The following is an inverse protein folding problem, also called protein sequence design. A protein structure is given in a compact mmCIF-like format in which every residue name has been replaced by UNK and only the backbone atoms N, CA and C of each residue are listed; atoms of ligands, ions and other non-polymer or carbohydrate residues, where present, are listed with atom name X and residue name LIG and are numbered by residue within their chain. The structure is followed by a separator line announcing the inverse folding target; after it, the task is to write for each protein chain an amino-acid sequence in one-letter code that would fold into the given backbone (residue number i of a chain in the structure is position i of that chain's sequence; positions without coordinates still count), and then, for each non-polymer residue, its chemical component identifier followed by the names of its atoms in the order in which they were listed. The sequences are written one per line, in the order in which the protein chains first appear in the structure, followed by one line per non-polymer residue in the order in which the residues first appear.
data_IF_001597833258
#
_entry.id   IF_001597833258
#
_cell.length_a   1.000
_cell.length_b   1.000
_cell.length_c   1.000
_cell.angle_alpha   90.00
_cell.angle_beta   90.00
_cell.angle_gamma   90.00
#
_symmetry.space_group_name_H-M   'P 1'
#
loop_
_entity.id
_entity.type
_entity.pdbx_description
1 polymer ?
#
# COMPACT_ATOMS: atom_id res chain seq x y z
N UNK A 1 -1.41 -56.47 48.27
CA UNK A 1 -1.32 -56.58 46.99
C UNK A 1 -1.56 -54.84 46.60
N UNK A 2 -1.18 -54.06 46.58
CA UNK A 2 -1.97 -53.37 45.89
C UNK A 2 -0.38 -52.82 44.77
N UNK A 3 -0.97 -52.50 43.97
CA UNK A 3 0.19 -52.74 42.89
C UNK A 3 0.07 -50.99 42.09
N UNK A 4 1.10 -49.93 42.65
CA UNK A 4 1.43 -49.07 41.90
C UNK A 4 1.36 -48.67 40.68
N UNK A 5 0.31 -48.34 39.73
CA UNK A 5 0.13 -47.64 37.99
C UNK A 5 0.79 -46.70 38.13
N UNK A 6 1.91 -46.35 37.51
CA UNK A 6 2.29 -44.84 37.26
C UNK A 6 1.83 -44.35 36.07
N UNK A 7 1.38 -43.60 35.98
CA UNK A 7 0.08 -42.99 34.94
C UNK A 7 1.36 -42.69 33.74
N UNK A 8 1.45 -43.58 32.61
CA UNK A 8 2.17 -42.73 31.30
C UNK A 8 1.64 -41.57 30.79
N UNK A 9 1.94 -40.47 30.74
CA UNK A 9 2.00 -39.26 29.93
C UNK A 9 1.74 -39.69 28.64
N UNK A 10 0.67 -38.85 27.85
CA UNK A 10 0.43 -39.01 26.56
C UNK A 10 1.80 -37.93 25.77
N UNK A 11 2.30 -39.01 24.87
CA UNK A 11 3.54 -38.08 24.30
C UNK A 11 2.93 -37.19 23.42
N UNK A 12 2.75 -36.18 23.31
CA UNK A 12 2.18 -34.87 22.86
C UNK A 12 3.95 -34.86 21.44
N UNK A 13 3.24 -35.38 20.52
CA UNK A 13 3.94 -34.79 19.35
C UNK A 13 3.70 -33.39 19.27
N UNK A 14 5.01 -32.92 19.21
CA UNK A 14 5.49 -31.18 18.89
C UNK A 14 4.86 -30.76 17.69
N UNK A 15 3.92 -30.92 17.68
CA UNK A 15 3.48 -30.41 16.30
C UNK A 15 4.02 -28.90 15.55
N UNK A 16 4.97 -28.86 14.45
CA UNK A 16 5.18 -27.89 14.32
C UNK A 16 4.47 -26.96 14.44
N UNK A 17 4.60 -25.96 14.87
CA UNK A 17 4.05 -24.74 15.13
C UNK A 17 3.85 -23.83 13.72
N UNK A 18 2.32 -23.91 13.44
CA UNK A 18 1.38 -23.09 12.22
C UNK A 18 2.29 -21.86 12.51
N UNK A 19 3.14 -21.63 11.40
CA UNK A 19 3.75 -20.43 11.41
C UNK A 19 2.81 -19.41 10.91
N UNK A 20 1.79 -19.02 11.59
CA UNK A 20 0.90 -18.02 10.81
C UNK A 20 1.43 -17.38 9.56
N UNK A 21 1.10 -17.44 8.62
CA UNK A 21 1.41 -16.61 7.56
C UNK A 21 1.31 -14.81 7.46
N UNK A 22 2.85 -14.42 7.63
CA UNK A 22 2.22 -12.85 8.27
C UNK A 22 1.87 -12.28 7.00
N UNK A 23 0.87 -11.60 7.10
CA UNK A 23 -0.08 -10.99 6.67
C UNK A 23 0.92 -9.46 5.56
N UNK A 24 0.74 -9.36 4.33
CA UNK A 24 1.50 -8.31 4.15
C UNK A 24 0.91 -7.00 4.34
N UNK A 25 2.11 -6.41 4.79
CA UNK A 25 1.56 -4.68 5.48
C UNK A 25 2.11 -3.72 4.31
N UNK A 26 0.81 -2.92 4.42
CA UNK A 26 0.54 -1.66 3.83
C UNK A 26 1.04 -0.33 4.69
N UNK A 27 1.72 0.67 4.00
CA UNK A 27 1.44 2.23 4.39
C UNK A 27 0.48 3.02 3.74
N UNK A 28 -0.64 3.08 4.55
CA UNK A 28 -2.00 3.62 3.40
C UNK A 28 -1.66 5.41 4.29
N UNK A 29 -1.50 5.98 2.93
CA UNK A 29 -1.56 7.25 2.14
C UNK A 29 -2.96 8.08 1.97
N UNK A 30 -3.26 8.79 3.04
CA UNK A 30 -4.93 9.39 2.95
C UNK A 30 -4.51 10.30 1.21
N UNK A 31 -6.28 10.63 1.12
CA UNK A 31 -6.37 11.98 -0.21
C UNK A 31 -5.79 13.02 0.43
N UNK A 32 -6.06 14.46 -0.74
CA UNK A 32 -5.87 15.84 -0.21
C UNK A 32 -6.90 16.60 0.80
N UNK A 33 -6.61 17.11 1.93
CA UNK A 33 -7.35 17.25 2.70
C UNK A 33 -8.55 16.45 3.77
N UNK A 34 -7.83 15.38 3.80
CA UNK A 34 -8.24 14.46 4.24
C UNK A 34 -7.71 13.54 5.89
N UNK A 35 -7.81 12.61 6.34
CA UNK A 35 -6.82 11.76 7.75
C UNK A 35 -6.67 10.60 7.24
N UNK A 36 -5.67 9.88 8.01
CA UNK A 36 -5.73 8.87 8.08
C UNK A 36 -7.06 8.38 8.84
N UNK A 37 -7.46 8.14 9.76
CA UNK A 37 -8.99 8.07 10.24
C UNK A 37 -10.14 7.98 9.26
N UNK A 38 -9.62 8.82 8.31
CA UNK A 38 -10.87 9.02 7.32
C UNK A 38 -10.84 7.67 6.21
N UNK A 39 -9.26 7.69 5.66
CA UNK A 39 -9.24 6.71 4.73
C UNK A 39 -9.48 5.16 5.65
N UNK A 40 -8.95 5.17 6.47
CA UNK A 40 -9.10 3.49 7.47
C UNK A 40 -10.86 3.33 7.28
N UNK A 41 -11.77 4.58 8.07
CA UNK A 41 -13.03 4.53 7.80
C UNK A 41 -13.65 4.05 6.44
N UNK A 42 -13.06 4.69 5.14
CA UNK A 42 -13.47 4.54 3.85
C UNK A 42 -12.55 2.87 3.43
N UNK A 43 -12.35 2.27 3.88
CA UNK A 43 -11.44 1.72 3.60
C UNK A 43 -12.15 0.23 4.22
N UNK A 44 -12.20 0.32 5.73
CA UNK A 44 -12.34 -0.71 6.17
C UNK A 44 -13.46 -0.98 6.21
N UNK A 45 -14.93 0.35 6.06
CA UNK A 45 -16.20 0.56 6.16
C UNK A 45 -17.05 -0.30 4.72
N UNK A 46 -15.99 -0.26 3.42
CA UNK A 46 -16.16 -0.50 1.90
C UNK A 46 -16.05 -1.63 1.57
N UNK A 47 -14.65 -2.00 1.81
CA UNK A 47 -14.14 -3.27 1.55
C UNK A 47 -14.30 -4.71 2.71
N UNK A 48 -14.43 -5.89 2.03
CA UNK A 48 -15.20 -6.84 3.02
C UNK A 48 -13.80 -7.82 3.80
N UNK A 49 -14.42 -8.51 4.56
CA UNK A 49 -13.66 -8.92 5.63
C UNK A 49 -12.71 -9.78 5.31
N UNK A 50 -13.10 -10.88 4.03
CA UNK A 50 -11.96 -11.82 2.99
C UNK A 50 -11.21 -10.97 2.51
N UNK A 51 -10.91 -9.65 2.26
CA UNK A 51 -9.94 -8.76 1.94
C UNK A 51 -9.22 -7.77 2.74
N UNK A 52 -9.59 -7.24 3.93
CA UNK A 52 -9.25 -6.69 5.12
C UNK A 52 -9.07 -7.50 6.52
N UNK A 53 -8.72 -8.72 6.34
CA UNK A 53 -8.35 -9.74 7.12
C UNK A 53 -7.14 -9.88 6.76
N UNK A 54 -6.97 -10.24 5.17
CA UNK A 54 -5.16 -10.54 4.71
C UNK A 54 -4.85 -9.66 5.25
N UNK A 55 -4.88 -8.22 4.87
CA UNK A 55 -3.85 -7.19 5.17
C UNK A 55 -3.65 -6.30 6.60
N UNK A 56 -2.04 -6.50 6.52
CA UNK A 56 -2.13 -5.47 7.47
C UNK A 56 -1.95 -3.96 6.95
N UNK A 57 -3.10 -2.88 7.61
CA UNK A 57 -3.02 -1.45 7.19
C UNK A 57 -2.48 -0.81 8.31
N UNK A 58 -1.76 0.16 7.78
CA UNK A 58 -0.94 1.70 8.22
C UNK A 58 -1.38 2.67 8.41
N UNK A 59 -2.75 3.50 8.84
CA UNK A 59 -2.93 4.27 7.87
C UNK A 59 -2.06 5.60 8.99
N UNK A 60 -1.34 6.76 8.14
CA UNK A 60 -0.54 7.51 8.51
C UNK A 60 -1.11 9.14 8.38
N UNK A 61 -1.08 9.93 9.42
CA UNK A 61 -1.92 11.20 8.52
C UNK A 61 -0.53 12.22 8.19
N UNK A 62 -0.73 12.67 6.69
CA UNK A 62 0.38 13.36 6.15
C UNK A 62 0.84 14.87 7.22
N UNK A 63 2.26 15.18 6.94
CA UNK A 63 2.41 16.23 8.18
C UNK A 63 2.31 17.59 7.67
N UNK A 64 1.57 18.15 7.06
CA UNK A 64 0.97 19.50 6.45
C UNK A 64 -0.49 19.43 7.10
N UNK A 65 -0.75 20.34 8.18
CA UNK A 65 -2.16 20.89 8.15
C UNK A 65 -2.32 21.11 6.40
N UNK A 66 -3.96 20.86 6.53
CA UNK A 66 -4.84 21.93 5.34
C UNK A 66 -4.21 23.15 5.52
N UNK A 67 -4.23 23.46 4.28
CA UNK A 67 -4.50 25.17 4.17
C UNK A 67 -5.85 25.97 3.77
N UNK A 68 -6.66 24.87 3.18
CA UNK A 68 -8.34 25.27 2.92
C UNK A 68 -9.20 23.91 2.86
N UNK A 69 -10.52 24.09 2.83
CA UNK A 69 -11.58 23.67 2.43
C UNK A 69 -11.14 22.31 2.20
N UNK A 70 -11.74 21.31 2.62
CA UNK A 70 -12.07 19.88 2.56
C UNK A 70 -13.07 19.77 1.51
N UNK A 71 -13.37 18.91 0.69
CA UNK A 71 -14.70 18.22 0.35
C UNK A 71 -14.97 17.18 1.16
N UNK A 72 -14.57 16.92 1.70
CA UNK A 72 -15.11 16.14 2.98
C UNK A 72 -15.62 16.50 4.39
N UNK A 73 -15.67 18.11 4.33
CA UNK A 73 -16.36 18.68 5.42
C UNK A 73 -17.75 18.92 5.51
N UNK A 74 -18.37 18.60 6.79
CA UNK A 74 -20.16 18.02 7.21
C UNK A 74 -20.39 16.34 6.67
N UNK A 75 -19.32 15.99 6.08
CA UNK A 75 -19.10 14.61 6.46
C UNK A 75 -18.31 13.70 7.19
N UNK A 76 -17.20 14.27 7.28
CA UNK A 76 -16.00 13.71 8.46
C UNK A 76 -15.73 14.98 9.22
N UNK A 77 -15.82 14.65 10.18
CA UNK A 77 -15.25 15.74 11.49
C UNK A 77 -13.03 15.93 11.08
N UNK A 78 -12.76 17.39 11.20
CA UNK A 78 -11.31 17.84 11.12
C UNK A 78 -10.67 17.01 12.28
N UNK A 79 -9.03 17.04 12.15
CA UNK A 79 -8.39 17.76 11.46
C UNK A 79 -8.11 16.81 10.12
N UNK A 80 -7.47 17.95 9.07
CA UNK A 80 -7.14 17.43 7.89
C UNK A 80 -5.71 17.69 7.58
N UNK A 81 -5.05 17.59 6.54
CA UNK A 81 -3.91 17.56 6.18
C UNK A 81 -3.61 17.10 5.08
N UNK A 82 -2.32 17.51 4.26
CA UNK A 82 -2.16 17.54 2.95
C UNK A 82 -0.27 16.73 2.82
N UNK A 83 -0.43 16.14 2.24
CA UNK A 83 0.91 15.53 1.76
C UNK A 83 2.07 16.26 1.37
N UNK A 84 2.08 17.23 0.66
CA UNK A 84 2.42 18.71 0.09
C UNK A 84 1.23 19.17 -0.41
N UNK A 85 1.87 20.54 -0.80
CA UNK A 85 1.44 21.57 -1.21
C UNK A 85 1.05 22.09 -2.93
N UNK A 86 0.13 22.18 -3.56
CA UNK A 86 0.33 23.15 -5.27
C UNK A 86 -0.44 23.96 -5.21
N UNK A 87 -0.31 24.72 -6.01
CA UNK A 87 -0.98 26.14 -6.54
C UNK A 87 -2.08 25.65 -7.43
N UNK A 88 -3.16 26.53 -7.57
CA UNK A 88 -4.15 26.58 -8.33
C UNK A 88 -3.87 26.05 -9.68
N UNK A 89 -3.88 25.36 -10.29
CA UNK A 89 -3.23 24.69 -11.93
C UNK A 89 -2.58 23.94 -11.86
N UNK A 90 -1.54 23.90 -10.71
CA UNK A 90 -0.35 22.63 -10.65
C UNK A 90 0.79 23.48 -10.78
N UNK A 91 1.30 24.72 -10.83
CA UNK A 91 2.12 25.57 -11.21
C UNK A 91 3.65 25.38 -10.33
N UNK A 92 3.06 25.25 -8.61
CA UNK A 92 3.95 25.25 -8.29
C UNK A 92 3.86 24.12 -7.19
N UNK A 93 4.90 23.65 -6.26
CA UNK A 93 4.65 22.41 -5.28
C UNK A 93 5.60 23.21 -4.47
N UNK A 94 4.73 22.75 -3.24
CA UNK A 94 5.68 23.56 -2.10
C UNK A 94 5.49 21.71 -0.84
N UNK A 95 6.76 21.83 -0.26
CA UNK A 95 7.39 20.90 0.80
C UNK A 95 6.97 19.47 0.18
N UNK A 96 7.60 19.10 -1.06
CA UNK A 96 7.30 17.77 -1.43
C UNK A 96 8.65 17.08 -1.51
N UNK A 97 9.81 17.63 -1.53
CA UNK A 97 11.23 17.33 -0.79
C UNK A 97 10.93 16.27 1.19
N UNK A 98 10.14 17.59 1.82
CA UNK A 98 9.90 17.01 2.85
C UNK A 98 9.22 16.23 3.42
N UNK A 99 7.85 16.17 2.13
CA UNK A 99 6.68 14.82 1.67
C UNK A 99 7.64 13.48 2.14
N UNK A 100 8.32 13.44 1.32
CA UNK A 100 9.42 12.26 0.60
C UNK A 100 9.92 11.87 1.86
N UNK A 101 10.83 12.87 2.36
CA UNK A 101 11.48 12.51 3.59
C UNK A 101 10.66 12.11 5.00
N UNK A 102 9.15 12.45 5.08
CA UNK A 102 8.75 11.99 6.03
C UNK A 102 8.03 10.60 5.53
N UNK A 103 7.81 10.52 4.41
CA UNK A 103 7.30 8.78 4.29
C UNK A 103 8.40 7.72 4.44
N UNK A 104 10.13 8.55 4.31
CA UNK A 104 10.75 7.51 4.33
C UNK A 104 11.22 7.37 5.89
N UNK A 105 11.04 8.39 6.69
CA UNK A 105 10.54 7.93 8.28
C UNK A 105 9.81 7.32 8.85
N UNK A 106 8.41 7.29 8.36
CA UNK A 106 7.20 6.88 8.32
C UNK A 106 7.97 5.12 8.07
N UNK A 107 8.66 4.97 6.70
CA UNK A 107 9.02 3.76 6.58
C UNK A 107 9.77 3.23 7.53
N UNK A 108 10.85 3.74 7.75
CA UNK A 108 11.81 3.17 9.25
C UNK A 108 11.67 3.04 10.30
N UNK A 109 11.10 4.12 10.61
CA UNK A 109 9.92 4.11 12.16
C UNK A 109 8.94 2.88 12.24
N UNK A 110 8.15 2.69 11.38
CA UNK A 110 7.06 1.33 11.46
C UNK A 110 6.85 0.18 10.60
N UNK A 111 7.89 0.74 10.09
CA UNK A 111 8.32 -0.97 8.68
C UNK A 111 8.86 -2.18 9.65
N UNK A 112 9.04 -3.06 8.49
CA UNK A 112 9.57 -3.10 7.50
C UNK A 112 7.40 -3.26 6.87
N UNK A 113 7.47 -2.59 5.48
CA UNK A 113 6.63 -2.69 4.88
C UNK A 113 6.44 -3.21 3.06
N UNK A 114 5.83 -4.03 3.06
CA UNK A 114 5.82 -4.80 2.19
C UNK A 114 5.23 -4.01 0.39
N UNK A 115 4.02 -2.77 1.18
CA UNK A 115 3.82 -1.93 0.03
C UNK A 115 3.21 -0.47 0.69
N UNK A 116 2.47 0.15 -0.58
CA UNK A 116 1.67 1.32 -0.26
C UNK A 116 0.16 1.41 -0.67
N UNK A 117 -0.21 1.90 0.05
CA UNK A 117 -1.66 2.40 -0.50
C UNK A 117 -2.00 3.62 -0.53
N UNK A 118 -2.94 4.17 -1.83
CA UNK A 118 -3.12 5.35 -1.51
C UNK A 118 -4.40 5.30 -2.28
N UNK A 119 -4.98 6.99 -1.56
CA UNK A 119 -6.01 7.45 -2.33
C UNK A 119 -5.75 8.98 -2.93
N UNK A 120 -6.29 9.43 -3.98
CA UNK A 120 -5.93 10.70 -4.73
C UNK A 120 -4.66 11.03 -4.64
N UNK A 121 -4.14 12.07 -3.83
CA UNK A 121 -2.80 12.71 -3.64
C UNK A 121 -2.07 11.32 -2.92
N UNK A 122 -2.21 10.60 -1.60
CA UNK A 122 -1.86 9.67 -1.38
C UNK A 122 -1.80 8.37 -2.88
N UNK A 123 -2.34 8.14 -3.66
CA UNK A 123 -2.15 7.49 -4.56
C UNK A 123 -1.10 7.46 -5.68
N UNK A 124 -1.01 9.00 -5.94
CA UNK A 124 -0.43 9.62 -6.99
C UNK A 124 0.46 9.44 -6.50
N UNK A 125 1.07 9.79 -4.86
CA UNK A 125 2.70 9.43 -3.92
C UNK A 125 2.68 7.69 -4.50
N UNK A 126 2.07 6.93 -3.76
CA UNK A 126 2.47 5.41 -4.10
C UNK A 126 2.62 5.16 -5.27
N UNK A 127 1.96 5.66 -6.50
CA UNK A 127 2.23 5.26 -7.97
C UNK A 127 3.65 5.62 -8.29
N UNK A 128 3.99 7.10 -7.90
CA UNK A 128 5.15 7.24 -7.84
C UNK A 128 6.68 7.20 -7.12
N UNK A 129 6.95 6.14 -6.39
CA UNK A 129 7.33 6.18 -4.61
C UNK A 129 8.57 5.29 -5.58
N UNK A 130 7.80 4.08 -6.03
CA UNK A 130 8.69 2.85 -6.75
C UNK A 130 9.75 3.14 -7.80
N UNK A 131 9.16 3.84 -8.94
CA UNK A 131 9.83 4.67 -9.56
C UNK A 131 11.00 5.63 -9.31
N UNK A 132 10.98 6.56 -8.09
CA UNK A 132 11.80 7.55 -7.88
C UNK A 132 12.91 6.78 -6.97
N UNK A 133 12.55 5.53 -6.29
CA UNK A 133 13.26 4.52 -5.33
C UNK A 133 14.25 3.86 -5.99
N UNK A 134 13.69 3.47 -7.31
CA UNK A 134 14.89 2.57 -7.96
C UNK A 134 15.76 3.52 -9.06
N UNK A 135 15.63 5.10 -9.07
CA UNK A 135 16.85 6.11 -9.11
C UNK A 135 17.42 6.61 -8.05
N UNK A 136 16.97 6.20 -6.97
CA UNK A 136 17.64 6.53 -5.64
C UNK A 136 17.45 7.99 -5.54
N UNK A 137 16.12 8.36 -5.52
CA UNK A 137 16.00 9.87 -5.45
C UNK A 137 14.51 9.86 -4.48
N UNK A 138 13.72 8.64 -3.89
CA UNK A 138 13.52 8.59 -2.73
C UNK A 138 13.53 7.13 -1.79
N UNK A 139 12.90 7.36 -0.73
CA UNK A 139 13.02 5.76 0.04
C UNK A 139 14.43 4.99 0.22
N UNK A 140 15.52 5.99 -0.05
CA UNK A 140 16.94 5.36 -0.03
C UNK A 140 17.52 4.51 1.28
N UNK A 141 16.58 4.74 2.43
CA UNK A 141 17.20 4.53 3.92
C UNK A 141 15.91 3.17 4.33
N UNK A 142 15.53 2.71 3.15
CA UNK A 142 14.07 1.63 3.63
C UNK A 142 14.47 0.40 2.44
N UNK A 143 13.57 -0.65 2.64
CA UNK A 143 13.85 -1.54 1.80
C UNK A 143 12.90 -1.50 0.53
N UNK A 144 12.92 -1.78 -0.40
CA UNK A 144 12.25 -1.71 -1.99
C UNK A 144 10.96 -2.33 -1.80
N UNK A 145 9.75 -1.13 -2.08
CA UNK A 145 8.45 -1.43 -2.25
C UNK A 145 8.28 -2.24 -3.08
N UNK A 146 7.50 -3.24 -2.69
CA UNK A 146 7.23 -4.46 -3.50
C UNK A 146 6.14 -4.30 -4.12
N UNK A 147 4.61 -3.76 -4.07
CA UNK A 147 3.56 -3.92 -4.24
C UNK A 147 2.59 -2.43 -3.90
N UNK A 148 2.28 -1.94 -4.87
CA UNK A 148 1.29 -0.65 -4.54
C UNK A 148 -0.31 -0.64 -4.70
N UNK A 149 -1.18 0.13 -4.56
CA UNK A 149 -2.54 0.02 -4.60
C UNK A 149 -3.15 1.43 -4.98
N UNK A 150 -3.46 1.81 -5.93
CA UNK A 150 -3.75 3.42 -6.08
C UNK A 150 -5.21 3.48 -6.29
N UNK A 151 -5.87 4.13 -5.41
CA UNK A 151 -7.38 4.33 -5.53
C UNK A 151 -7.26 5.73 -5.85
N UNK A 152 -7.72 6.00 -7.65
CA UNK A 152 -8.37 7.43 -8.01
C UNK A 152 -7.20 8.34 -7.71
N UNK A 153 -5.98 7.17 -8.33
CA UNK A 153 -4.55 8.37 -8.60
C UNK A 153 -4.79 8.75 -10.11
N UNK A 154 -3.22 9.17 -10.25
CA UNK A 154 -2.91 9.85 -11.59
C UNK A 154 -1.36 10.12 -11.37
N UNK A 155 -0.67 10.48 -12.35
CA UNK A 155 0.68 10.69 -12.52
C UNK A 155 1.21 12.57 -11.98
N UNK A 156 1.64 12.44 -11.08
CA UNK A 156 1.61 13.64 -10.45
C UNK A 156 2.85 14.70 -11.27
N UNK A 157 1.85 15.62 -11.51
CA UNK A 157 2.52 16.72 -12.36
C UNK A 157 3.76 17.56 -12.07
N UNK A 158 4.73 16.60 -10.56
CA UNK A 158 6.18 17.63 -10.62
C UNK A 158 6.72 17.14 -11.79
N UNK A 159 7.43 18.23 -11.96
CA UNK A 159 8.74 18.19 -13.05
C UNK A 159 9.76 16.84 -12.39
N UNK A 160 9.95 16.90 -11.59
CA UNK A 160 11.01 15.57 -11.30
C UNK A 160 10.50 14.03 -11.26
N UNK A 161 8.94 14.45 -10.90
CA UNK A 161 8.21 12.62 -11.43
C UNK A 161 8.25 12.18 -12.39
N UNK A 162 7.46 13.74 -13.07
CA UNK A 162 7.23 13.17 -14.73
C UNK A 162 8.75 12.82 -15.29
N UNK A 163 9.89 13.06 -15.06
CA UNK A 163 10.76 12.96 -15.47
C UNK A 163 11.46 11.39 -15.04
N UNK A 164 11.32 11.17 -13.82
CA UNK A 164 12.09 9.37 -13.38
C UNK A 164 11.09 9.12 -13.11
N UNK A 165 10.01 9.40 -12.51
CA UNK A 165 9.45 8.06 -11.56
C UNK A 165 9.03 7.22 -12.36
N UNK A 166 8.70 7.41 -13.74
CA UNK A 166 7.87 6.77 -14.80
C UNK A 166 8.42 6.73 -16.37
N UNK A 167 10.32 6.76 -16.30
CA UNK A 167 10.87 6.94 -17.27
C UNK A 167 10.62 4.84 -17.75
N UNK A 168 10.99 4.14 -17.17
CA UNK A 168 10.87 2.89 -17.23
C UNK A 168 9.98 2.41 -16.34
N UNK A 169 8.96 1.19 -17.05
CA UNK A 169 7.77 0.64 -16.28
C UNK A 169 8.00 -0.37 -14.56
N UNK A 170 7.36 0.28 -14.21
CA UNK A 170 7.05 0.07 -12.30
C UNK A 170 7.05 -1.23 -12.68
N UNK A 171 7.97 -2.01 -11.88
CA UNK A 171 7.82 -3.97 -11.99
C UNK A 171 7.05 -4.18 -10.77
N UNK A 172 7.08 -3.49 -9.80
CA UNK A 172 6.47 -4.03 -8.41
C UNK A 172 4.61 -4.62 -9.02
N UNK A 173 4.12 -5.66 -8.35
CA UNK A 173 2.49 -5.48 -8.62
C UNK A 173 2.15 -4.34 -8.48
N UNK A 174 0.73 -3.94 -9.06
CA UNK A 174 0.12 -2.75 -8.58
C UNK A 174 -1.03 -3.12 -8.80
N UNK A 175 -2.32 -2.56 -8.04
CA UNK A 175 -3.81 -2.69 -8.32
C UNK A 175 -4.60 -1.01 -8.36
N UNK A 176 -4.85 -0.88 -9.42
CA UNK A 176 -5.48 0.30 -9.62
C UNK A 176 -7.32 0.38 -9.56
N UNK A 177 -7.73 1.51 -8.91
CA UNK A 177 -8.80 1.37 -8.34
C UNK A 177 -9.78 2.81 -9.79
N UNK A 178 -10.05 2.87 -10.61
CA UNK A 178 -10.21 3.75 -11.92
C UNK A 178 -12.10 3.75 -11.63
N UNK A 179 -12.64 5.19 -11.33
CA UNK A 179 -14.44 5.55 -10.87
C UNK A 179 -14.14 5.98 -12.44
N UNK A 180 -15.29 5.77 -13.19
CA UNK A 180 -16.02 5.99 -14.57
C UNK A 180 -16.58 7.64 -14.48
N UNK A 181 -16.81 7.97 -13.00
CA UNK A 181 -17.35 9.26 -12.84
C UNK A 181 -16.28 10.03 -11.71
N UNK A 182 -15.12 9.61 -11.67
CA UNK A 182 -13.69 10.06 -11.25
C UNK A 182 -13.21 11.48 -12.37
N UNK A 183 -13.05 12.46 -11.88
CA UNK A 183 -12.46 13.63 -12.49
C UNK A 183 -10.93 13.62 -12.71
N UNK A 184 -10.34 12.68 -12.33
CA UNK A 184 -9.10 11.85 -12.22
C UNK A 184 -9.40 10.85 -13.14
N UNK A 185 -9.94 9.98 -13.92
CA UNK A 185 -10.41 8.49 -14.99
C UNK A 185 -9.07 8.67 -15.69
N UNK A 186 -9.21 10.04 -16.82
CA UNK A 186 -8.37 9.83 -17.65
C UNK A 186 -6.71 9.97 -16.98
N UNK A 187 -6.75 10.57 -15.91
CA UNK A 187 -4.92 10.43 -15.28
C UNK A 187 -4.64 8.78 -14.75
N UNK A 188 -5.70 8.11 -13.98
CA UNK A 188 -5.91 6.98 -13.66
C UNK A 188 -5.21 6.02 -14.97
N UNK A 189 -5.88 6.44 -16.17
CA UNK A 189 -5.96 5.00 -17.39
C UNK A 189 -4.45 5.36 -17.82
N UNK A 190 -4.17 6.51 -17.99
CA UNK A 190 -2.51 7.17 -18.51
C UNK A 190 -1.70 6.45 -17.80
N UNK A 191 -1.97 6.18 -16.14
CA UNK A 191 -1.20 5.77 -15.10
C UNK A 191 -0.75 4.17 -15.39
N UNK A 192 -1.69 3.39 -15.77
CA UNK A 192 -1.65 2.06 -16.00
C UNK A 192 -0.29 1.55 -17.06
N UNK A 193 -0.23 2.49 -17.90
CA UNK A 193 0.83 2.35 -18.99
C UNK A 193 2.23 2.31 -18.77
N UNK A 194 2.20 2.79 -16.96
CA UNK A 194 3.66 3.04 -15.79
C UNK A 194 3.83 2.12 -15.09
N UNK A 195 3.31 0.48 -15.68
CA UNK A 195 3.24 -0.60 -14.75
C UNK A 195 3.62 -1.49 -15.44
N UNK A 196 3.66 -2.74 -15.32
CA UNK A 196 3.51 -3.95 -15.93
C UNK A 196 2.79 -4.93 -15.36
N UNK A 197 1.79 -5.38 -16.21
CA UNK A 197 0.70 -6.34 -15.56
C UNK A 197 -0.44 -5.33 -14.90
N UNK A 198 -0.51 -4.67 -14.56
CA UNK A 198 -1.51 -4.00 -13.74
C UNK A 198 -2.78 -4.54 -13.46
N UNK A 199 -2.80 -4.82 -12.10
CA UNK A 199 -4.93 -5.18 -11.76
C UNK A 199 -5.62 -3.94 -11.85
N UNK A 200 -6.41 -4.04 -12.65
CA UNK A 200 -7.51 -2.73 -12.68
C UNK A 200 -9.00 -3.43 -11.96
N UNK A 201 -9.85 -2.45 -11.38
CA UNK A 201 -10.56 -2.46 -10.82
C UNK A 201 -11.03 -1.43 -11.00
N UNK A 202 -12.55 -1.30 -12.43
CA UNK A 202 -13.14 -0.08 -12.71
C UNK A 202 -14.43 -0.18 -11.93
N UNK A 203 -15.20 0.76 -11.31
CA UNK A 203 -15.90 1.17 -10.72
C UNK A 203 -17.23 2.18 -11.26
N UNK A 204 -18.36 2.38 -11.14
CA UNK A 204 -19.04 3.20 -11.66
C UNK A 204 -19.57 4.71 -10.81
N UNK A 205 -19.02 4.67 -9.59
CA UNK A 205 -19.00 5.81 -8.75
C UNK A 205 -17.78 7.14 -9.20
N UNK A 206 -17.92 8.05 -8.60
CA UNK A 206 -16.46 9.51 -8.79
C UNK A 206 -15.61 9.24 -7.70
N UNK A 207 -14.81 10.58 -7.24
CA UNK A 207 -13.45 10.23 -6.82
C UNK A 207 -13.71 10.04 -4.97
N UNK A 208 -13.60 8.99 -5.09
CA UNK A 208 -13.62 7.86 -3.46
C UNK A 208 -13.33 6.45 -3.49
N UNK A 209 -13.11 5.90 -2.30
CA UNK A 209 -12.53 4.39 -2.24
C UNK A 209 -14.02 4.13 -2.23
N UNK A 210 -14.01 2.57 -3.42
CA UNK A 210 -15.06 2.17 -3.94
C UNK A 210 -15.51 1.19 -2.48
N UNK A 211 -16.82 0.81 -2.77
CA UNK A 211 -17.18 -1.00 -2.17
C UNK A 211 -16.69 -1.71 -3.40
N UNK A 212 -16.79 -3.00 -3.18
CA UNK A 212 -16.34 -4.38 -4.29
C UNK A 212 -17.57 -4.86 -4.47
N UNK A 213 -17.88 -4.54 -5.51
CA UNK A 213 -19.03 -6.13 -6.48
C UNK A 213 -17.79 -7.15 -6.18
N UNK A 214 -19.01 -8.41 -6.97
CA UNK A 214 -18.20 -9.84 -7.19
C UNK A 214 -16.93 -9.72 -8.21
N UNK A 215 -17.22 -8.85 -9.35
CA UNK A 215 -15.71 -8.79 -10.14
C UNK A 215 -14.51 -7.81 -9.89
N UNK A 216 -14.58 -6.89 -8.57
CA UNK A 216 -14.04 -6.53 -8.23
C UNK A 216 -13.42 -6.83 -7.35
N UNK A 217 -14.50 -7.62 -6.41
CA UNK A 217 -13.46 -8.49 -5.24
C UNK A 217 -12.56 -9.31 -5.53
N UNK A 218 -13.45 -10.25 -7.08
CA UNK A 218 -12.45 -11.63 -7.16
C UNK A 218 -11.21 -10.72 -8.15
N UNK A 219 -11.32 -9.32 -8.46
CA UNK A 219 -9.15 -9.41 -8.80
C UNK A 219 -8.77 -8.66 -7.89
N UNK A 220 -9.57 -7.68 -7.02
CA UNK A 220 -8.69 -7.63 -5.73
C UNK A 220 -8.20 -8.92 -4.93
N UNK A 221 -9.16 -10.13 -5.04
CA UNK A 221 -8.49 -11.38 -4.51
C UNK A 221 -7.19 -11.87 -5.15
N UNK A 222 -7.45 -11.90 -6.40
CA UNK A 222 -6.32 -12.30 -7.41
C UNK A 222 -4.64 -11.51 -6.93
N UNK A 223 -4.90 -9.99 -6.81
CA UNK A 223 -3.82 -9.17 -6.43
C UNK A 223 -3.35 -9.93 -5.02
N UNK A 224 -4.41 -10.12 -4.27
CA UNK A 224 -3.75 -10.38 -3.14
C UNK A 224 -2.95 -11.76 -2.86
N UNK A 225 -3.54 -12.39 -3.40
CA UNK A 225 -3.00 -13.97 -4.21
C UNK A 225 -1.79 -13.63 -4.85
N UNK A 226 -1.22 -13.19 -5.78
CA UNK A 226 0.01 -12.94 -6.46
C UNK A 226 1.02 -12.37 -5.30
N UNK A 227 0.76 -11.22 -4.21
CA UNK A 227 1.24 -10.72 -3.25
C UNK A 227 1.53 -11.67 -2.05
N UNK A 228 0.84 -12.85 -1.70
CA UNK A 228 1.18 -14.05 -0.74
C UNK A 228 2.05 -14.61 -1.53
N UNK A 229 2.03 -15.25 -2.70
CA UNK A 229 2.51 -16.22 -3.37
C UNK A 229 4.03 -15.43 -3.51
N UNK A 230 4.29 -14.40 -4.09
CA UNK A 230 5.71 -13.88 -4.00
C UNK A 230 6.30 -13.77 -2.58
N UNK A 231 5.74 -13.35 -1.66
CA UNK A 231 5.93 -13.48 -0.14
C UNK A 231 6.61 -14.79 0.47
N UNK A 232 6.35 -15.61 -0.20
CA UNK A 232 6.45 -17.49 0.13
C UNK A 232 7.51 -17.56 -0.35
N UNK A 233 7.45 -17.42 -1.39
CA UNK A 233 8.93 -17.26 -2.88
C UNK A 233 10.23 -16.77 -2.14
N UNK A 234 9.82 -15.24 -1.80
CA UNK A 234 11.19 -14.57 -0.92
C UNK A 234 11.49 -15.42 0.51
N UNK A 235 10.51 -16.54 1.09
CA UNK A 235 10.80 -16.88 2.39
C UNK A 235 11.55 -18.26 2.50
N UNK A 236 11.06 -19.06 1.25
CA UNK A 236 11.45 -20.30 0.75
C UNK A 236 13.47 -20.03 0.30
N UNK A 237 12.94 -18.96 -0.45
CA UNK A 237 14.82 -18.58 -0.96
C UNK A 237 15.29 -18.06 0.06
N UNK A 238 14.73 -17.29 1.00
CA UNK A 238 16.19 -16.73 2.48
C UNK A 238 16.14 -18.04 3.27
N UNK A 239 15.44 -19.35 3.51
CA UNK A 239 15.44 -20.07 4.17
C UNK A 239 16.85 -21.24 3.91
N UNK A 240 16.74 -21.15 1.90
CA UNK A 240 17.60 -22.52 1.41
C UNK A 240 19.03 -21.33 1.43
N UNK A 241 19.24 -20.04 1.27
CA UNK A 241 20.36 -19.56 1.25
C UNK A 241 20.81 -19.37 2.46
N UNK A 242 20.15 -19.80 3.48
CA UNK A 242 20.57 -19.57 5.20
C UNK A 242 21.32 -21.06 5.32
N UNK A 243 20.09 -21.83 5.04
CA UNK A 243 20.85 -23.82 5.09
C UNK A 243 22.36 -23.93 4.27
N UNK A 244 22.09 -23.28 3.27
CA UNK A 244 23.89 -23.39 2.33
C UNK A 244 24.85 -22.43 3.15
N UNK A 245 24.00 -21.83 3.78
CA UNK A 245 25.30 -21.02 4.87
C UNK A 245 26.14 -21.76 5.94
N UNK A 246 24.97 -22.18 6.37
CA UNK A 246 25.07 -23.49 7.49
C UNK A 246 26.54 -24.48 7.11
N UNK A 247 26.05 -24.75 5.85
CA UNK A 247 27.13 -25.99 5.48
C UNK A 247 28.44 -25.89 4.58
N UNK A 248 28.22 -24.22 4.36
CA UNK A 248 29.45 -23.91 4.08
C UNK A 248 31.05 -23.81 5.26
N UNK A 249 29.93 -23.45 6.04
CA UNK A 249 31.05 -22.90 7.64
C UNK A 249 31.22 -24.27 8.20
#
# INVERSE_FOLDING_TARGET
MGSLTVPTEPTNAIGASEYRRRRPRFLCLHGFRTSAEIMRKQVLGKWPDLVTARLDLFFADAPFPAEGKSEVEGIFDPPYYEWFQFSKGFTEFRNFDECLAYIEDLMIKHGPFDGLIGFSQGAALSAALPGLQAKGLALKSVPKVKNVVVIGGGKIPVPIVVEKAFDVKIKCPSLHFIGDLDFLKERGEALLDAFVDPFVVRHSRGHTVPRLDDKSLETVLGYIDRIEKNMDEETELSLSKFEESIEAA
#
